data_IF_640089473189
#
_entry.id   IF_640089473189
#
_cell.length_a   1.000
_cell.length_b   1.000
_cell.length_c   1.000
_cell.angle_alpha   90.00
_cell.angle_beta   90.00
_cell.angle_gamma   90.00
#
_symmetry.space_group_name_H-M   'P 1'
#
loop_
_entity.id
_entity.type
_entity.pdbx_description
1 polymer ?
#
# COMPACT_ATOMS: atom_id res chain seq x y z
N UNK A 1 28.80 -22.22 8.45
CA UNK A 1 27.64 -22.12 7.12
C UNK A 1 26.17 -21.86 6.98
N UNK A 2 25.84 -22.03 8.50
CA UNK A 2 24.46 -21.83 8.87
C UNK A 2 24.35 -20.31 9.59
N UNK A 3 25.24 -19.24 9.04
CA UNK A 3 25.55 -17.79 9.57
C UNK A 3 25.43 -17.01 8.26
N UNK A 4 24.73 -17.76 7.15
CA UNK A 4 24.71 -16.62 5.88
C UNK A 4 23.26 -16.72 5.67
N UNK A 5 22.45 -17.49 6.18
CA UNK A 5 21.00 -17.08 5.93
C UNK A 5 20.51 -16.26 6.66
N UNK A 6 20.59 -16.03 7.80
CA UNK A 6 19.87 -15.25 8.33
C UNK A 6 20.84 -13.42 7.91
N UNK A 7 22.04 -13.43 7.54
CA UNK A 7 22.75 -12.05 7.28
C UNK A 7 22.65 -11.72 6.20
N UNK A 8 22.16 -12.62 4.94
CA UNK A 8 22.69 -11.89 3.92
C UNK A 8 21.85 -11.44 3.36
N UNK A 9 20.99 -10.21 4.12
CA UNK A 9 19.42 -10.37 3.51
C UNK A 9 18.76 -8.63 3.00
N UNK A 10 19.01 -8.30 4.17
CA UNK A 10 18.10 -7.22 3.79
C UNK A 10 18.97 -5.68 3.60
N UNK A 11 18.38 -5.20 2.29
CA UNK A 11 19.57 -4.14 2.07
C UNK A 11 19.01 -2.50 2.40
N UNK A 12 19.53 -1.85 2.70
CA UNK A 12 19.04 -0.37 2.93
C UNK A 12 18.63 0.42 1.52
N UNK A 13 17.71 0.69 1.05
CA UNK A 13 16.70 0.98 -0.10
C UNK A 13 16.04 2.40 0.35
N UNK A 14 16.25 3.29 -0.42
CA UNK A 14 15.10 4.39 -0.63
C UNK A 14 14.00 4.24 -1.30
N UNK A 15 12.87 3.76 -1.44
CA UNK A 15 11.40 3.53 -1.32
C UNK A 15 11.37 3.31 -2.90
N UNK A 16 11.93 5.03 -3.49
CA UNK A 16 11.88 5.02 -4.79
C UNK A 16 12.38 3.99 -6.12
N UNK A 17 13.27 3.22 -5.10
CA UNK A 17 14.15 2.30 -5.66
C UNK A 17 13.12 0.73 -5.96
N UNK A 18 12.32 0.60 -5.00
CA UNK A 18 11.45 -0.31 -5.21
C UNK A 18 10.15 -0.42 -5.75
N UNK A 19 9.08 0.66 -5.48
CA UNK A 19 8.35 1.04 -6.36
C UNK A 19 8.11 2.81 -7.17
N UNK A 20 7.33 2.61 -7.68
CA UNK A 20 6.84 3.64 -8.47
C UNK A 20 5.41 4.94 -7.42
N UNK A 21 5.18 5.87 -7.62
CA UNK A 21 4.75 6.71 -6.94
C UNK A 21 4.08 7.38 -8.58
N UNK A 22 2.43 7.23 -8.22
CA UNK A 22 1.67 7.77 -8.85
C UNK A 22 0.48 8.49 -8.13
N UNK A 23 0.12 9.61 -8.86
CA UNK A 23 -0.64 10.79 -8.56
C UNK A 23 -1.83 10.34 -8.61
N UNK A 24 -3.06 10.22 -7.85
CA UNK A 24 -4.42 9.97 -8.17
C UNK A 24 -5.31 11.68 -8.89
N UNK A 25 -6.22 11.39 -9.22
CA UNK A 25 -7.21 12.25 -10.16
C UNK A 25 -8.45 12.60 -9.72
N UNK A 26 -8.84 13.58 -9.99
CA UNK A 26 -10.35 13.69 -9.72
C UNK A 26 -11.19 13.01 -10.42
N UNK A 27 -12.55 12.39 -9.97
CA UNK A 27 -13.12 11.33 -10.69
C UNK A 27 -14.39 12.00 -11.36
N UNK A 28 -14.86 13.57 -11.18
CA UNK A 28 -16.25 13.73 -11.31
C UNK A 28 -16.82 13.86 -12.55
N UNK A 29 -15.57 13.50 -13.94
CA UNK A 29 -15.73 14.06 -15.70
C UNK A 29 -16.27 12.53 -15.48
N UNK A 30 -16.07 11.72 -14.56
CA UNK A 30 -16.35 10.36 -15.15
C UNK A 30 -17.98 9.28 -14.65
N UNK A 31 -18.32 9.01 -15.68
CA UNK A 31 -19.57 8.11 -15.17
C UNK A 31 -19.22 6.94 -14.35
N UNK A 32 -20.76 6.22 -14.07
CA UNK A 32 -21.08 5.23 -13.00
C UNK A 32 -20.37 4.06 -13.94
N UNK A 33 -20.01 3.28 -12.95
CA UNK A 33 -19.26 1.84 -13.76
C UNK A 33 -18.76 1.08 -12.24
N UNK A 34 -18.01 0.27 -13.00
CA UNK A 34 -17.64 -1.52 -12.01
C UNK A 34 -16.07 -1.13 -11.34
N UNK A 35 -15.77 0.10 -11.62
CA UNK A 35 -14.36 0.16 -11.39
C UNK A 35 -14.09 1.12 -9.81
N UNK A 36 -14.18 0.65 -8.38
CA UNK A 36 -13.87 1.52 -7.54
C UNK A 36 -12.99 2.48 -7.63
N UNK A 37 -13.36 3.42 -6.87
CA UNK A 37 -12.42 5.66 -6.61
C UNK A 37 -11.99 4.50 -5.23
N UNK A 38 -10.79 4.92 -5.26
CA UNK A 38 -10.42 5.25 -3.52
C UNK A 38 -9.94 6.72 -3.13
N UNK A 39 -10.67 7.12 -1.83
CA UNK A 39 -9.99 8.38 -1.48
C UNK A 39 -9.00 7.86 0.22
N UNK A 40 -8.11 8.67 0.74
CA UNK A 40 -7.68 8.65 2.20
C UNK A 40 -8.24 7.52 3.34
N UNK A 41 -9.72 7.86 2.73
CA UNK A 41 -11.08 6.96 3.83
C UNK A 41 -10.78 5.41 3.52
N UNK A 42 -10.63 5.18 2.00
CA UNK A 42 -10.95 4.16 1.56
C UNK A 42 -11.84 4.04 0.66
N UNK A 43 -13.03 3.22 0.06
CA UNK A 43 -14.14 3.29 -0.87
C UNK A 43 -14.50 4.06 -0.81
N UNK A 44 -15.02 4.82 -2.22
CA UNK A 44 -16.08 6.10 -2.16
C UNK A 44 -17.34 5.74 -3.04
N UNK A 45 -16.96 5.63 -4.46
CA UNK A 45 -18.00 5.23 -5.03
C UNK A 45 -17.28 3.96 -6.62
N UNK A 46 -17.99 3.80 -7.73
CA UNK A 46 -17.68 3.69 -8.75
C UNK A 46 -17.89 4.21 -9.96
N UNK A 47 -16.50 3.89 -11.12
CA UNK A 47 -16.92 4.55 -12.37
C UNK A 47 -16.64 4.02 -13.41
N UNK A 48 -16.28 4.54 -14.53
CA UNK A 48 -16.43 3.65 -15.92
C UNK A 48 -14.95 3.62 -16.64
N UNK A 49 -14.07 4.47 -15.58
CA UNK A 49 -12.58 4.02 -15.88
C UNK A 49 -11.73 3.86 -15.03
N UNK A 50 -10.72 3.33 -15.43
CA UNK A 50 -9.33 3.07 -14.30
C UNK A 50 -7.94 4.17 -14.58
N UNK A 51 -7.66 4.20 -13.23
CA UNK A 51 -5.97 4.47 -13.07
C UNK A 51 -4.62 3.18 -13.26
N UNK A 52 -5.04 1.73 -13.22
CA UNK A 52 -4.37 1.14 -13.12
C UNK A 52 -5.34 -0.15 -13.07
N UNK A 53 -4.66 -0.87 -13.92
CA UNK A 53 -4.56 -2.47 -14.00
C UNK A 53 -3.69 -3.61 -13.13
N UNK A 54 -2.85 -2.58 -12.28
CA UNK A 54 -2.44 -3.52 -11.45
C UNK A 54 -2.40 -3.09 -10.21
N UNK A 55 -1.89 -3.95 -9.37
CA UNK A 55 -2.62 -3.57 -7.73
C UNK A 55 -1.45 -2.55 -7.32
N UNK A 56 -1.92 -1.86 -6.29
CA UNK A 56 -0.90 -1.13 -5.39
C UNK A 56 -1.18 -0.72 -4.28
N UNK A 57 -0.61 0.07 -3.80
CA UNK A 57 -0.62 0.46 -2.39
C UNK A 57 -0.76 1.92 -2.22
N UNK A 58 -2.19 2.47 -1.82
CA UNK A 58 -2.43 3.56 -1.33
C UNK A 58 -1.66 4.60 -0.37
N UNK A 59 -1.27 5.31 -0.39
CA UNK A 59 -1.32 6.18 0.46
C UNK A 59 -1.30 8.09 0.63
N UNK A 60 -1.68 8.42 1.68
CA UNK A 60 -2.57 9.67 1.57
C UNK A 60 -1.72 10.96 1.15
N UNK A 61 -1.57 11.37 0.23
CA UNK A 61 -0.77 13.32 -0.13
C UNK A 61 -1.54 14.04 0.63
N UNK A 62 -2.73 14.28 1.17
CA UNK A 62 -3.13 15.08 2.15
C UNK A 62 -4.60 14.39 2.85
N UNK A 63 -4.88 15.29 3.82
CA UNK A 63 -5.47 14.59 4.75
C UNK A 63 -5.19 13.62 5.85
N UNK A 64 -5.56 12.05 5.89
CA UNK A 64 -5.02 11.09 6.18
C UNK A 64 -3.88 10.61 5.55
N UNK A 65 -2.72 11.01 6.18
CA UNK A 65 -1.46 10.04 5.70
C UNK A 65 -0.64 8.96 6.06
N UNK A 66 -1.58 8.39 6.78
CA UNK A 66 -0.83 7.44 7.83
C UNK A 66 -1.90 5.72 7.79
N UNK A 67 -2.60 6.16 7.19
CA UNK A 67 -3.30 4.85 6.84
C UNK A 67 -3.27 4.56 5.51
N UNK A 68 -2.13 3.30 4.93
CA UNK A 68 -2.06 2.77 3.89
C UNK A 68 -3.10 1.74 3.09
N UNK A 69 -3.43 1.53 2.39
CA UNK A 69 -4.63 1.15 1.33
C UNK A 69 -4.28 -0.01 0.47
N UNK A 70 -4.33 -1.56 0.97
CA UNK A 70 -3.96 -2.03 -0.62
C UNK A 70 -5.39 -2.01 -1.56
N UNK A 71 -4.77 -1.66 -2.84
CA UNK A 71 -5.22 -1.03 -4.06
C UNK A 71 -5.74 -2.58 -4.74
N UNK A 72 -6.81 -3.23 -4.69
CA UNK A 72 -6.75 -3.86 -5.77
C UNK A 72 -7.32 -3.79 -7.28
N UNK A 73 -6.58 -4.22 -8.50
CA UNK A 73 -6.78 -3.63 -9.58
C UNK A 73 -8.28 -4.36 -10.37
N UNK A 74 -8.77 -3.71 -11.09
CA UNK A 74 -8.56 -2.25 -11.29
C UNK A 74 -8.87 -1.54 -10.04
N UNK A 75 -8.58 -0.20 -11.04
CA UNK A 75 -8.98 1.16 -9.52
C UNK A 75 -9.08 2.09 -9.99
N UNK A 76 -9.31 3.26 -9.42
CA UNK A 76 -8.96 4.72 -9.60
C UNK A 76 -8.86 5.03 -7.99
N UNK A 77 -8.38 6.35 -7.89
CA UNK A 77 -7.57 6.93 -6.68
C UNK A 77 -7.82 8.50 -6.89
N UNK A 78 -8.45 9.11 -6.16
CA UNK A 78 -8.80 10.79 -5.96
C UNK A 78 -7.24 11.47 -5.83
N UNK A 79 -7.30 12.84 -5.98
CA UNK A 79 -6.17 13.37 -6.33
C UNK A 79 -5.59 13.73 -4.92
N UNK A 80 -6.23 13.33 -3.48
CA UNK A 80 -5.22 13.21 -2.64
C UNK A 80 -4.83 12.06 -1.77
N UNK A 81 -4.89 10.81 -2.65
CA UNK A 81 -4.59 9.72 -2.80
C UNK A 81 -3.49 9.07 -3.58
N UNK A 82 -2.14 8.70 -2.96
CA UNK A 82 -1.20 8.19 -3.84
C UNK A 82 -1.16 6.99 -4.28
N UNK A 83 -1.15 6.42 -5.91
CA UNK A 83 -0.61 4.60 -5.43
C UNK A 83 0.09 4.37 -6.17
N UNK A 84 1.24 3.47 -5.15
CA UNK A 84 2.07 2.91 -5.54
C UNK A 84 2.53 1.40 -5.65
N UNK A 85 2.86 1.83 -7.51
CA UNK A 85 3.25 0.04 -7.84
C UNK A 85 4.51 -0.56 -7.45
N UNK A 86 4.58 -1.45 -7.65
CA UNK A 86 6.13 -2.15 -7.33
C UNK A 86 6.80 -1.92 -8.97
N UNK A 87 8.22 -2.26 -8.33
CA UNK A 87 9.09 -2.03 -9.56
C UNK A 87 9.62 -3.77 -9.80
N UNK A 88 10.39 -4.21 -10.71
CA UNK A 88 10.70 -6.03 -10.89
C UNK A 88 11.18 -6.09 -9.84
N UNK A 89 12.16 -5.30 -9.05
CA UNK A 89 12.17 -5.75 -7.54
C UNK A 89 11.59 -6.08 -6.62
N UNK A 90 10.67 -5.84 -6.72
CA UNK A 90 9.55 -5.97 -5.20
C UNK A 90 8.49 -6.15 -5.94
N UNK A 91 7.58 -6.84 -4.49
CA UNK A 91 6.31 -7.11 -4.41
C UNK A 91 5.51 -6.34 -4.05
N UNK A 92 4.23 -6.35 -4.55
CA UNK A 92 3.01 -5.21 -3.85
C UNK A 92 2.61 -5.14 -2.70
N UNK A 93 2.45 -6.49 -2.24
CA UNK A 93 2.08 -7.62 -0.62
C UNK A 93 3.00 -7.02 -0.12
N UNK A 94 4.11 -7.23 0.11
CA UNK A 94 5.30 -6.84 0.92
C UNK A 94 5.79 -5.59 1.19
N UNK A 95 5.23 -4.23 0.07
CA UNK A 95 4.96 -3.12 0.08
C UNK A 95 4.66 -2.48 0.91
N UNK A 96 2.69 -3.26 0.91
CA UNK A 96 1.68 -2.93 1.77
C UNK A 96 2.10 -3.22 3.35
N UNK A 97 2.94 -4.53 3.33
CA UNK A 97 3.57 -4.88 4.89
C UNK A 97 4.03 -3.71 5.45
N UNK A 98 5.13 -3.50 4.74
CA UNK A 98 6.29 -2.52 4.28
C UNK A 98 6.04 -0.70 5.01
N UNK A 99 4.58 -0.65 4.31
CA UNK A 99 3.50 0.74 4.72
C UNK A 99 3.25 0.85 6.14
N UNK A 100 3.03 -0.22 6.43
CA UNK A 100 2.62 -0.32 7.84
C UNK A 100 3.79 -0.42 8.82
N UNK A 101 4.25 -0.12 9.08
CA UNK A 101 5.40 -0.21 9.75
C UNK A 101 5.96 1.01 10.00
N UNK A 102 5.99 1.81 8.98
CA UNK A 102 6.15 3.22 8.47
C UNK A 102 6.02 4.02 9.29
N UNK A 103 6.60 5.07 9.69
CA UNK A 103 6.10 6.00 10.77
C UNK A 103 5.78 7.35 9.80
N UNK A 104 4.52 7.27 9.01
CA UNK A 104 4.37 8.64 8.24
C UNK A 104 4.41 9.73 8.74
N UNK A 105 3.71 10.02 10.35
CA UNK A 105 3.89 11.18 10.80
C UNK A 105 4.79 11.69 11.02
N UNK A 106 5.92 11.20 10.97
CA UNK A 106 7.53 11.87 10.91
C UNK A 106 7.66 12.58 9.65
N UNK A 107 6.96 12.20 8.56
CA UNK A 107 7.07 12.78 7.78
C UNK A 107 6.18 13.96 6.56
N UNK A 108 5.34 14.38 7.89
CA UNK A 108 4.25 15.14 7.63
C UNK A 108 5.51 16.79 7.09
N UNK A 109 4.63 16.96 6.12
CA UNK A 109 5.04 18.63 5.35
C UNK A 109 4.94 19.55 5.90
N UNK A 110 3.40 19.72 6.52
CA UNK A 110 2.45 20.67 6.66
C UNK A 110 2.06 20.70 8.05
N UNK A 111 1.63 22.25 8.26
CA UNK A 111 1.65 23.00 9.51
C UNK A 111 0.07 22.78 9.43
N UNK A 112 -0.33 22.54 9.31
CA UNK A 112 -2.44 22.23 9.24
C UNK A 112 -2.59 21.07 8.84
N UNK A 113 -3.44 20.38 7.80
CA UNK A 113 -3.61 19.70 7.49
C UNK A 113 -2.81 18.62 6.98
N UNK A 114 -2.57 17.42 7.95
CA UNK A 114 -1.15 16.72 7.20
C UNK A 114 -1.30 16.05 5.83
N UNK A 115 0.24 16.40 5.10
CA UNK A 115 0.36 16.17 4.48
C UNK A 115 1.59 15.53 3.58
N UNK A 116 1.86 14.63 2.48
CA UNK A 116 3.24 14.18 2.21
C UNK A 116 3.31 14.65 0.33
N UNK A 117 4.63 14.70 0.03
CA UNK A 117 4.86 14.88 -1.52
C UNK A 117 5.77 13.27 -2.02
N UNK A 118 6.26 13.32 -3.02
CA UNK A 118 6.25 12.40 -3.83
C UNK A 118 8.28 12.03 -3.81
N UNK A 119 8.64 13.51 -3.31
CA UNK A 119 9.62 13.58 -3.40
C UNK A 119 10.53 12.80 -1.83
N UNK A 120 9.85 13.28 -0.96
CA UNK A 120 9.80 12.73 0.60
C UNK A 120 9.41 10.91 0.46
N UNK A 121 8.35 10.97 0.35
CA UNK A 121 8.23 9.28 0.31
C UNK A 121 9.19 8.48 -0.52
N UNK A 122 9.58 9.10 -1.57
CA UNK A 122 10.66 8.59 -2.73
C UNK A 122 11.71 8.20 -2.06
N UNK A 123 12.01 9.53 -1.17
CA UNK A 123 13.52 9.39 0.08
C UNK A 123 13.17 8.46 1.09
N UNK A 124 12.55 8.02 1.50
CA UNK A 124 12.59 6.75 2.46
C UNK A 124 13.41 5.86 2.39
N UNK A 125 14.29 5.93 3.67
CA UNK A 125 14.96 4.71 3.30
C UNK A 125 14.75 3.49 4.55
N UNK A 126 14.72 2.71 3.79
CA UNK A 126 13.79 1.43 4.45
C UNK A 126 15.03 0.14 4.13
N UNK A 127 14.81 -0.70 4.84
CA UNK A 127 15.56 -2.07 5.13
C UNK A 127 14.28 -3.01 3.96
N UNK A 128 15.16 -3.70 2.96
CA UNK A 128 14.07 -4.42 1.78
C UNK A 128 14.98 -5.78 1.76
N UNK A 129 14.30 -6.84 1.98
CA UNK A 129 14.76 -8.25 1.42
C UNK A 129 14.49 -8.75 -0.22
N UNK A 130 15.66 -9.60 -0.63
CA UNK A 130 15.50 -9.92 -2.00
C UNK A 130 13.80 -10.22 -2.22
N UNK A 131 13.11 -10.18 -3.77
CA UNK A 131 11.95 -10.42 -4.05
C UNK A 131 11.31 -11.79 -3.70
N UNK A 132 12.19 -12.61 -3.45
CA UNK A 132 11.71 -14.06 -3.59
C UNK A 132 11.34 -14.42 -1.92
N UNK A 133 12.02 -13.81 -0.90
CA UNK A 133 11.66 -13.59 0.05
C UNK A 133 10.81 -12.28 0.87
N UNK A 134 10.82 -11.40 -0.55
CA UNK A 134 9.42 -10.14 -0.04
C UNK A 134 8.06 -10.90 -0.23
N UNK A 135 8.22 -11.91 -1.05
CA UNK A 135 6.95 -13.15 -1.97
C UNK A 135 7.13 -14.41 -0.60
N UNK A 136 7.72 -14.67 0.27
CA UNK A 136 7.48 -15.44 1.02
C UNK A 136 6.91 -15.10 2.13
N UNK A 137 7.68 -13.99 2.48
CA UNK A 137 6.73 -13.02 4.06
C UNK A 137 5.40 -12.42 3.80
N UNK A 138 5.21 -12.06 2.35
CA UNK A 138 4.16 -11.34 2.25
C UNK A 138 2.32 -12.35 2.27
N UNK A 139 3.02 -13.95 1.58
CA UNK A 139 2.10 -15.06 1.80
C UNK A 139 1.67 -15.32 2.96
N UNK A 140 2.92 -15.42 3.41
CA UNK A 140 3.02 -15.92 5.48
C UNK A 140 1.98 -14.48 5.84
N UNK A 141 2.00 -13.53 5.86
CA UNK A 141 1.40 -12.30 6.36
C UNK A 141 -0.09 -12.72 5.89
N UNK A 142 -0.32 -12.38 5.05
CA UNK A 142 -1.66 -12.74 4.12
C UNK A 142 -2.10 -13.92 4.10
N UNK A 143 -1.63 -14.98 4.66
CA UNK A 143 -2.85 -16.60 5.06
C UNK A 143 -2.56 -16.22 6.47
N UNK A 144 -2.11 -15.64 7.59
CA UNK A 144 -2.40 -16.00 8.78
C UNK A 144 -3.57 -14.82 8.73
N UNK A 145 -3.61 -13.74 8.16
CA UNK A 145 -4.98 -12.23 8.20
C UNK A 145 -6.30 -13.32 7.63
N UNK A 146 -5.90 -14.11 6.80
CA UNK A 146 -7.18 -14.90 6.06
C UNK A 146 -8.07 -15.97 7.18
N UNK A 147 -6.50 -16.63 7.58
CA UNK A 147 -6.86 -17.26 9.14
C UNK A 147 -7.39 -16.55 10.37
N UNK A 148 -7.28 -15.88 11.11
CA UNK A 148 -7.79 -14.92 11.95
C UNK A 148 -9.14 -14.38 11.20
N UNK A 149 -9.40 -14.01 10.61
CA UNK A 149 -10.87 -13.75 9.67
C UNK A 149 -11.47 -14.65 9.80
N UNK A 150 -11.46 -15.56 9.63
CA UNK A 150 -12.24 -17.26 9.15
C UNK A 150 -12.48 -17.48 10.79
N UNK A 151 -11.42 -17.45 11.58
CA UNK A 151 -11.83 -17.57 13.25
C UNK A 151 -12.52 -16.70 13.63
N UNK A 152 -12.20 -15.35 13.30
CA UNK A 152 -13.71 -14.13 14.44
C UNK A 152 -14.62 -14.63 13.57
N UNK A 153 -15.04 -15.05 12.13
CA UNK A 153 -16.46 -14.92 11.72
C UNK A 153 -16.81 -16.47 12.26
N UNK A 154 -16.02 -17.59 12.41
CA UNK A 154 -16.48 -18.75 13.26
C UNK A 154 -16.69 -18.51 14.76
N UNK A 155 -16.23 -17.79 15.45
CA UNK A 155 -16.61 -17.11 17.02
C UNK A 155 -18.06 -16.18 17.17
N UNK A 156 -18.03 -15.68 16.01
CA UNK A 156 -19.36 -14.75 15.81
C UNK A 156 -20.71 -15.23 16.03
N UNK A 157 -19.94 -16.32 14.89
CA UNK A 157 -21.63 -17.60 14.42
C UNK A 157 -22.16 -18.49 15.86
N UNK A 158 -20.84 -18.61 16.89
CA UNK A 158 -20.76 -19.22 17.86
C UNK A 158 -21.57 -18.58 18.87
N UNK A 159 -21.43 -17.19 18.84
CA UNK A 159 -22.02 -16.48 20.00
C UNK A 159 -23.91 -15.97 19.41
N UNK A 160 -24.08 -16.44 18.43
CA UNK A 160 -25.46 -16.29 18.20
C UNK A 160 -26.55 -17.58 18.47
#
# INVERSE_FOLDING_TARGET
MAKSFFYDIWERKELNNILKINSGRDYKQLNSGNIPVYGTGGYMLSVNDKLSDTDAVGIGRKGTIDKPLYLKAPFWTVDTLFYCTSKENSDVKFIYLLFQIINWKRYDESTGVPSLSKNTISSIKTYVPKVKEQDHISKLFFSLDNTLQLHERKCEELTL
#
